data_IF_563191722778
#
_entry.id   IF_563191722778
#
_cell.length_a   1.000
_cell.length_b   1.000
_cell.length_c   1.000
_cell.angle_alpha   90.00
_cell.angle_beta   90.00
_cell.angle_gamma   90.00
#
_symmetry.space_group_name_H-M   'P 1'
#
loop_
_entity.id
_entity.type
_entity.pdbx_description
1 polymer ?
#
# COMPACT_ATOMS: atom_id res chain seq x y z
N UNK A 1 -8.57 -18.69 5.62
CA UNK A 1 -7.69 -18.81 4.91
C UNK A 1 -8.38 -17.52 3.67
N UNK A 2 -8.01 -16.68 3.08
CA UNK A 2 -8.45 -15.37 2.05
C UNK A 2 -8.56 -16.36 0.76
N UNK A 3 -10.06 -16.58 0.09
CA UNK A 3 -10.31 -16.95 -0.74
C UNK A 3 -9.36 -16.05 -1.96
N UNK A 4 -9.37 -14.69 -1.77
CA UNK A 4 -8.88 -14.13 -3.08
C UNK A 4 -7.30 -14.42 -3.19
N UNK A 5 -6.88 -14.13 -2.19
CA UNK A 5 -5.38 -14.82 -2.13
C UNK A 5 -5.33 -16.04 -2.96
N UNK A 6 -6.20 -16.92 -2.25
CA UNK A 6 -5.60 -18.59 -3.17
C UNK A 6 -5.98 -18.63 -4.47
N UNK A 7 -6.95 -17.28 -4.94
CA UNK A 7 -7.20 -17.05 -6.55
C UNK A 7 -5.98 -16.42 -6.85
N UNK A 8 -5.31 -16.15 -6.34
CA UNK A 8 -4.26 -14.91 -6.84
C UNK A 8 -2.96 -16.01 -6.97
N UNK A 9 -3.02 -16.72 -5.55
CA UNK A 9 -1.71 -17.72 -5.43
C UNK A 9 -1.79 -18.98 -7.12
N UNK A 10 -3.39 -19.44 -7.28
CA UNK A 10 -3.39 -20.15 -8.38
C UNK A 10 -3.33 -19.85 -9.98
N UNK A 11 -3.19 -18.60 -9.97
CA UNK A 11 -3.96 -17.64 -11.16
C UNK A 11 -1.97 -17.46 -11.22
N UNK A 12 -1.32 -17.38 -10.56
CA UNK A 12 0.09 -16.58 -10.51
C UNK A 12 1.26 -17.68 -9.93
N UNK A 13 1.44 -18.68 -10.42
CA UNK A 13 2.36 -19.94 -9.61
C UNK A 13 3.68 -19.78 -9.71
N UNK A 14 4.10 -18.85 -10.82
CA UNK A 14 5.28 -18.48 -10.55
C UNK A 14 5.74 -17.04 -9.71
N UNK A 15 4.66 -16.47 -9.07
CA UNK A 15 4.91 -15.74 -7.88
C UNK A 15 4.86 -15.92 -6.44
N UNK A 16 5.27 -16.50 -5.81
CA UNK A 16 4.86 -16.60 -4.26
C UNK A 16 4.38 -15.12 -3.45
N UNK A 17 3.17 -15.17 -3.29
CA UNK A 17 2.22 -14.09 -2.89
C UNK A 17 1.79 -14.65 -1.28
N UNK A 18 2.50 -13.56 -0.35
CA UNK A 18 2.03 -13.84 0.98
C UNK A 18 1.22 -13.39 1.43
N UNK A 19 0.70 -13.07 2.68
CA UNK A 19 -0.16 -12.09 3.19
C UNK A 19 0.44 -11.35 3.97
N UNK A 20 -0.16 -10.10 4.19
CA UNK A 20 0.58 -8.92 4.89
C UNK A 20 0.53 -9.46 6.48
N UNK A 21 -0.36 -10.45 6.47
CA UNK A 21 -0.46 -10.83 8.21
C UNK A 21 0.81 -12.11 8.53
N UNK A 22 1.31 -12.11 7.44
CA UNK A 22 3.11 -13.50 7.45
C UNK A 22 3.69 -13.20 8.11
N UNK A 23 4.67 -13.72 8.85
CA UNK A 23 5.89 -12.95 9.39
C UNK A 23 6.66 -12.80 8.73
N UNK A 24 6.66 -12.94 7.51
CA UNK A 24 7.79 -12.21 6.13
C UNK A 24 7.75 -11.11 6.06
N UNK A 25 6.40 -10.37 6.18
CA UNK A 25 6.15 -8.77 6.19
C UNK A 25 7.15 -8.17 7.25
N UNK A 26 7.02 -8.72 8.72
CA UNK A 26 7.92 -7.52 9.31
C UNK A 26 9.05 -7.44 9.21
N UNK A 27 9.86 -7.61 8.14
CA UNK A 27 11.32 -6.64 7.64
C UNK A 27 10.68 -5.87 6.60
N UNK A 28 9.33 -5.69 6.45
CA UNK A 28 8.91 -4.57 5.20
C UNK A 28 8.22 -3.39 6.04
N UNK A 29 7.45 -4.00 6.86
CA UNK A 29 6.59 -2.42 7.47
C UNK A 29 5.78 -3.51 8.91
N UNK A 30 4.40 -3.07 8.87
CA UNK A 30 3.26 -3.56 10.45
C UNK A 30 1.66 -3.49 10.04
N UNK A 31 1.58 -3.62 10.29
CA UNK A 31 -0.09 -3.75 9.65
C UNK A 31 -0.70 -2.76 11.06
N UNK A 32 -1.04 -1.36 10.99
CA UNK A 32 -1.66 -0.66 12.26
C UNK A 32 -3.19 -1.02 12.18
N UNK A 33 -4.05 -0.52 13.58
CA UNK A 33 -4.77 -0.59 13.53
C UNK A 33 -5.96 0.54 12.33
N UNK A 34 -6.69 -0.51 12.15
CA UNK A 34 -7.79 0.17 10.45
C UNK A 34 -8.43 1.31 11.35
N UNK A 35 -9.30 0.47 12.63
CA UNK A 35 -10.07 1.67 13.40
C UNK A 35 -9.73 3.24 13.39
N UNK A 36 -8.91 3.23 13.72
CA UNK A 36 -8.25 4.82 13.66
C UNK A 36 -8.35 5.52 12.12
N UNK A 37 -8.17 4.73 11.21
CA UNK A 37 -8.82 5.14 9.40
C UNK A 37 -9.64 5.09 9.23
N UNK A 38 -11.08 4.94 10.02
CA UNK A 38 -12.52 5.01 9.27
C UNK A 38 -12.64 5.88 8.52
N UNK A 39 -12.30 7.53 8.86
CA UNK A 39 -12.70 8.37 8.19
C UNK A 39 -12.05 8.57 6.41
N UNK A 40 -10.90 8.37 6.82
CA UNK A 40 -9.91 8.41 5.40
C UNK A 40 -11.24 7.36 4.59
N UNK A 41 -11.28 6.30 5.07
CA UNK A 41 -11.76 4.64 4.15
C UNK A 41 -13.10 5.34 3.68
N UNK A 42 -13.90 5.74 4.56
CA UNK A 42 -15.23 6.51 4.20
C UNK A 42 -15.16 7.35 3.55
N UNK A 43 -14.41 8.48 3.81
CA UNK A 43 -14.59 9.36 2.27
C UNK A 43 -13.66 8.55 1.08
N UNK A 44 -12.93 7.87 0.73
CA UNK A 44 -12.24 7.15 -0.32
C UNK A 44 -13.40 6.26 -0.66
N UNK A 45 -13.83 5.82 -0.21
CA UNK A 45 -15.27 5.07 -0.60
C UNK A 45 -16.25 5.12 -0.90
N UNK A 46 -16.35 7.10 -0.39
CA UNK A 46 -17.85 7.75 -1.21
C UNK A 46 -17.34 8.63 -2.11
N UNK A 47 -16.08 9.13 -3.02
CA UNK A 47 -15.43 10.31 -3.20
C UNK A 47 -14.67 9.58 -4.34
N UNK A 48 -14.41 8.39 -4.46
CA UNK A 48 -13.39 7.53 -5.19
C UNK A 48 -13.81 6.45 -5.75
N UNK A 49 -13.10 6.01 -7.11
CA UNK A 49 -13.71 4.62 -7.66
C UNK A 49 -12.67 3.96 -8.12
N UNK A 50 -12.40 2.99 -8.58
CA UNK A 50 -11.55 2.22 -9.17
C UNK A 50 -11.72 2.19 -10.93
N UNK A 51 -10.95 2.86 -12.14
CA UNK A 51 -11.15 3.10 -13.07
C UNK A 51 -11.01 1.64 -13.73
N UNK A 52 -12.36 1.42 -14.68
CA UNK A 52 -12.21 0.36 -15.30
C UNK A 52 -10.73 0.12 -16.33
N UNK A 53 -9.92 1.37 -16.78
CA UNK A 53 -8.76 0.80 -17.56
C UNK A 53 -7.93 2.03 -16.91
N UNK A 54 -6.82 1.56 -17.13
CA UNK A 54 -5.31 2.84 -16.34
C UNK A 54 -5.25 3.12 -14.40
N UNK A 55 -5.43 4.07 -14.25
CA UNK A 55 -5.00 4.84 -12.88
C UNK A 55 -5.23 6.25 -12.88
N UNK A 56 -6.21 6.39 -11.97
CA UNK A 56 -6.17 7.86 -11.67
C UNK A 56 -4.71 8.10 -10.52
N UNK A 57 -4.31 8.98 -10.53
CA UNK A 57 -3.40 9.77 -9.39
C UNK A 57 -3.59 10.93 -8.56
N UNK A 58 -3.56 11.06 -7.51
CA UNK A 58 -3.67 11.67 -6.86
C UNK A 58 -2.91 12.70 -5.28
N UNK A 59 -1.92 13.29 -5.53
CA UNK A 59 -0.75 13.04 -4.94
C UNK A 59 -0.98 13.99 -3.93
N UNK A 60 -1.85 14.86 -3.40
CA UNK A 60 -2.33 15.28 -2.54
C UNK A 60 -3.96 15.67 -2.81
N UNK A 61 -4.55 15.77 -1.76
CA UNK A 61 -6.00 16.11 -1.35
C UNK A 61 -5.92 16.72 0.17
N UNK A 62 -6.50 18.19 0.14
CA UNK A 62 -6.79 18.74 1.12
C UNK A 62 -7.52 18.22 2.37
N UNK A 63 -8.74 17.72 1.68
CA UNK A 63 -9.60 16.92 2.46
C UNK A 63 -8.95 15.65 3.53
N UNK A 64 -7.69 15.15 2.76
CA UNK A 64 -7.58 13.98 2.74
C UNK A 64 -6.68 14.67 4.47
N UNK A 65 -5.79 15.00 3.72
CA UNK A 65 -5.06 16.35 4.71
C UNK A 65 -5.95 16.44 6.72
N UNK A 66 -7.28 17.41 6.51
CA UNK A 66 -7.93 17.55 7.16
C UNK A 66 -8.65 16.31 8.47
N UNK A 67 -9.00 15.08 7.27
CA UNK A 67 -9.19 14.01 8.13
C UNK A 67 -7.98 13.19 8.57
N UNK A 68 -6.78 13.59 8.70
CA UNK A 68 -5.49 12.62 8.49
C UNK A 68 -4.96 13.75 10.08
N UNK A 69 -5.55 15.25 9.95
CA UNK A 69 -5.13 15.74 11.40
C UNK A 69 -5.42 15.28 12.48
N UNK A 70 -6.46 14.51 12.51
CA UNK A 70 -6.61 14.39 14.24
C UNK A 70 -6.34 12.81 14.62
N UNK A 71 -5.62 12.11 13.59
CA UNK A 71 -5.07 10.78 13.55
C UNK A 71 -3.67 10.65 14.33
N UNK A 72 -3.27 10.53 15.40
CA UNK A 72 -2.97 10.13 16.13
C UNK A 72 -1.29 9.49 15.90
N UNK A 73 -1.83 8.10 15.42
CA UNK A 73 -0.28 7.14 14.63
C UNK A 73 -0.25 7.97 13.61
N UNK A 74 -0.32 8.75 12.70
CA UNK A 74 0.49 9.48 11.90
C UNK A 74 1.41 10.30 12.74
N UNK A 75 0.81 11.24 12.85
CA UNK A 75 1.11 11.88 13.74
C UNK A 75 2.68 11.14 14.96
N UNK A 76 2.53 10.46 15.39
CA UNK A 76 3.67 9.37 16.21
C UNK A 76 4.83 8.60 15.27
N UNK A 77 4.18 8.77 13.78
CA UNK A 77 5.02 7.75 12.86
C UNK A 77 6.18 9.26 12.36
N UNK A 78 5.27 10.35 12.46
CA UNK A 78 6.10 11.36 11.73
C UNK A 78 6.89 12.63 12.20
N UNK A 79 6.59 12.22 13.20
CA UNK A 79 6.92 13.67 13.96
C UNK A 79 6.53 15.25 13.76
N UNK A 80 4.96 15.18 13.12
CA UNK A 80 4.28 16.16 12.78
C UNK A 80 5.10 16.88 11.68
N UNK A 81 5.86 16.72 10.79
CA UNK A 81 6.57 17.18 9.40
C UNK A 81 5.45 17.39 8.61
N UNK A 82 5.60 17.83 7.65
CA UNK A 82 4.55 18.23 6.59
C UNK A 82 5.08 16.79 5.96
N UNK A 83 3.06 16.36 5.39
CA UNK A 83 2.97 14.97 4.60
C UNK A 83 1.91 15.65 3.48
N UNK A 84 2.10 14.56 2.61
CA UNK A 84 1.27 14.53 1.69
C UNK A 84 0.14 13.36 1.32
N UNK A 85 -0.94 13.76 1.19
CA UNK A 85 -2.25 13.01 1.74
C UNK A 85 -3.12 12.94 0.52
N UNK A 86 -2.41 11.95 -0.36
CA UNK A 86 -3.01 11.01 -1.88
C UNK A 86 -3.73 9.99 -1.87
N UNK A 87 -4.46 9.43 -3.17
CA UNK A 87 -4.53 7.96 -3.21
C UNK A 87 -4.10 7.86 -5.08
N UNK A 88 -4.05 6.34 -5.06
CA UNK A 88 -4.24 6.24 -6.35
C UNK A 88 -4.88 5.08 -6.45
N UNK A 89 -6.07 5.21 -7.75
CA UNK A 89 -6.75 4.14 -8.12
C UNK A 89 -6.63 3.41 -8.87
N UNK A 90 -6.52 1.75 -9.76
CA UNK A 90 -6.60 1.41 -10.94
C UNK A 90 -5.64 0.14 -10.56
N UNK A 91 -5.73 -0.19 -11.83
CA UNK A 91 -5.40 -1.88 -11.90
C UNK A 91 -4.14 -1.96 -12.65
N UNK A 92 -3.21 -2.78 -12.16
CA UNK A 92 -1.97 -2.94 -12.69
C UNK A 92 -1.84 -4.36 -12.79
N UNK A 93 -1.23 -4.97 -14.37
CA UNK A 93 -0.23 -6.49 -14.07
C UNK A 93 1.13 -6.51 -14.15
N UNK A 94 1.63 -5.61 -14.58
CA UNK A 94 2.97 -5.46 -14.78
C UNK A 94 3.64 -4.95 -13.57
N UNK A 95 4.97 -4.93 -13.33
CA UNK A 95 5.99 -4.23 -12.58
C UNK A 95 6.85 -3.37 -13.39
N UNK A 96 6.47 -2.28 -13.57
CA UNK A 96 7.49 -1.55 -14.58
C UNK A 96 8.73 -0.35 -13.71
N UNK A 97 8.24 -0.24 -13.01
CA UNK A 97 8.97 0.39 -11.78
C UNK A 97 8.79 0.16 -10.06
N UNK A 98 10.29 0.76 -9.73
CA UNK A 98 9.71 0.65 -8.25
C UNK A 98 10.03 2.27 -7.50
N UNK A 99 9.81 2.71 -6.52
CA UNK A 99 9.90 3.63 -5.64
C UNK A 99 10.65 3.51 -4.54
N UNK A 100 11.18 4.60 -3.73
CA UNK A 100 11.59 4.29 -2.29
C UNK A 100 11.62 5.87 -1.65
N UNK A 101 11.60 5.52 -0.60
CA UNK A 101 11.29 6.87 0.11
C UNK A 101 12.49 6.62 1.41
N UNK A 102 13.05 7.79 1.49
CA UNK A 102 13.84 7.42 3.26
C UNK A 102 13.02 7.53 4.54
N UNK A 103 11.61 8.24 4.44
CA UNK A 103 10.34 8.37 5.37
C UNK A 103 10.07 7.15 5.21
N UNK A 104 9.04 6.53 6.33
CA UNK A 104 8.05 5.68 6.20
C UNK A 104 7.13 5.77 5.38
N UNK A 105 5.82 4.69 4.63
CA UNK A 105 4.63 5.36 4.22
C UNK A 105 3.52 4.54 4.61
N UNK A 106 2.65 5.08 4.76
CA UNK A 106 1.57 4.31 5.64
C UNK A 106 0.53 4.21 4.03
N UNK A 107 -0.09 3.01 3.61
CA UNK A 107 -1.00 3.03 2.69
C UNK A 107 -2.63 2.34 3.67
N UNK A 108 -3.78 3.51 3.28
CA UNK A 108 -5.22 2.60 3.79
C UNK A 108 -5.68 2.12 2.74
N UNK A 109 -5.72 0.76 3.09
CA UNK A 109 -6.29 -0.01 1.90
C UNK A 109 -7.45 -0.32 1.40
N UNK A 110 -8.47 0.54 1.00
CA UNK A 110 -9.94 0.40 0.64
C UNK A 110 -10.53 -0.74 0.31
N UNK A 111 -9.73 -1.13 -0.78
CA UNK A 111 -10.11 -2.13 -1.45
C UNK A 111 -8.91 -3.54 -1.65
N UNK A 112 -9.12 -4.57 -1.58
CA UNK A 112 -7.75 -5.26 -1.50
C UNK A 112 -6.72 -5.06 -2.67
N UNK A 113 -5.68 -5.31 -2.45
CA UNK A 113 -4.36 -5.02 -3.28
C UNK A 113 -3.40 -6.14 -3.28
N UNK A 114 -1.92 -5.54 -3.86
CA UNK A 114 -1.11 -6.72 -3.64
C UNK A 114 -0.16 -6.02 -4.04
N UNK A 115 0.53 -5.67 -2.97
CA UNK A 115 2.17 -5.20 -2.70
C UNK A 115 3.20 -5.41 -3.06
N UNK A 116 4.35 -4.80 -3.81
CA UNK A 116 5.34 -5.19 -4.52
C UNK A 116 6.83 -4.70 -3.97
N UNK A 117 7.24 -5.19 -2.48
CA UNK A 117 7.97 -4.89 -1.67
C UNK A 117 9.80 -5.21 -1.75
N UNK A 118 10.74 -4.67 -1.84
CA UNK A 118 11.85 -5.26 -1.87
C UNK A 118 12.96 -3.97 -1.36
N UNK A 119 13.52 -4.54 -0.45
CA UNK A 119 14.70 -4.06 0.61
C UNK A 119 15.47 -2.93 -0.22
N UNK A 120 15.62 -2.07 0.76
CA UNK A 120 16.71 -0.76 -0.01
C UNK A 120 18.13 -1.26 -0.14
N UNK A 121 18.49 -2.32 0.81
CA UNK A 121 19.57 -2.53 0.70
C UNK A 121 20.16 -3.54 -0.62
N UNK A 122 18.85 -3.81 -1.14
CA UNK A 122 19.13 -4.79 -2.61
C UNK A 122 19.22 -3.95 -3.71
N UNK A 123 19.39 -2.90 -3.80
CA UNK A 123 19.22 -1.33 -4.29
C UNK A 123 21.06 -1.44 -4.74
N UNK A 124 21.17 -1.88 -6.09
CA UNK A 124 22.70 -1.99 -7.00
C UNK A 124 21.99 -0.38 -7.54
N UNK A 125 23.69 0.36 -7.98
CA UNK A 125 23.76 1.87 -8.90
C UNK A 125 22.21 2.27 -9.05
N UNK A 126 21.72 2.14 -8.13
CA UNK A 126 20.55 2.76 -8.15
C UNK A 126 19.18 1.71 -9.05
N UNK A 127 19.65 0.90 -9.41
CA UNK A 127 18.63 -0.55 -9.91
C UNK A 127 18.16 -1.65 -8.74
N UNK A 128 18.09 -2.68 -9.03
CA UNK A 128 17.47 -3.42 -8.59
C UNK A 128 16.80 -4.57 -9.18
N UNK A 129 17.18 -5.68 -9.26
CA UNK A 129 16.96 -7.13 -9.99
C UNK A 129 15.66 -7.29 -9.28
N UNK A 130 14.60 -7.74 -10.10
CA UNK A 130 13.47 -8.05 -10.31
C UNK A 130 13.38 -9.10 -9.03
N UNK A 131 14.08 -10.01 -9.23
CA UNK A 131 13.97 -11.22 -8.28
C UNK A 131 14.37 -11.26 -7.23
N UNK A 132 14.84 -9.69 -6.46
CA UNK A 132 14.39 -9.37 -4.83
C UNK A 132 13.25 -8.75 -4.45
N UNK A 133 12.11 -9.12 -5.51
CA UNK A 133 10.92 -8.64 -5.06
C UNK A 133 10.19 -9.20 -4.82
N UNK A 134 9.11 -9.00 -3.34
CA UNK A 134 8.50 -9.99 -2.90
C UNK A 134 6.60 -9.68 -2.78
N UNK A 135 5.94 -10.21 -3.12
CA UNK A 135 4.39 -9.86 -3.32
C UNK A 135 4.03 -10.02 -2.21
N UNK A 136 3.20 -9.12 -1.68
CA UNK A 136 2.21 -9.43 -0.14
C UNK A 136 0.57 -8.64 -0.82
N UNK A 137 -0.29 -10.02 -0.15
CA UNK A 137 -1.37 -9.15 -0.41
C UNK A 137 -1.94 -8.41 0.70
N UNK A 138 -2.64 -7.65 0.65
CA UNK A 138 -3.54 -6.76 1.25
C UNK A 138 -5.17 -6.98 1.25
N UNK A 139 -6.05 -6.93 2.27
CA UNK A 139 -6.93 -7.39 2.30
C UNK A 139 -7.30 -6.19 2.00
N UNK A 140 -8.85 -5.54 2.25
CA UNK A 140 -9.62 -4.56 2.30
C UNK A 140 -9.86 -4.06 3.50
N UNK A 141 -9.51 -2.83 3.49
CA UNK A 141 -9.86 -2.26 5.11
C UNK A 141 -8.38 -2.59 5.96
N UNK A 142 -7.71 -2.20 5.32
CA UNK A 142 -6.08 -2.57 6.19
C UNK A 142 -5.66 -1.30 6.07
#
# INVERSE_FOLDING_TARGET
>A
MNEMLEKLRVKNPHIHIHSVFDPEFQRFGEVLDVSEFVGLIEYLSLHTSVPALGNEYVPHLDELGELALVNTIIHDTFGLVPLEYGYVNGNNSKLNALEFHKSSEINVCVTPLVLLLASINDIENSAIHSSKVTAFFIPENT
#
